data_IF_626814485414
#
_entry.id   IF_626814485414
#
_cell.length_a   1.000
_cell.length_b   1.000
_cell.length_c   1.000
_cell.angle_alpha   90.00
_cell.angle_beta   90.00
_cell.angle_gamma   90.00
#
_symmetry.space_group_name_H-M   'P 1'
#
loop_
_entity.id
_entity.type
_entity.pdbx_description
1 polymer ?
#
# COMPACT_ATOMS: atom_id res chain seq x y z
N UNK A 1 13.39 -44.46 35.67
CA UNK A 1 13.07 -43.21 35.61
C UNK A 1 13.70 -42.60 33.84
N UNK A 2 12.78 -42.67 33.05
CA UNK A 2 13.16 -42.33 31.88
C UNK A 2 12.62 -40.72 31.03
N UNK A 3 13.65 -40.04 31.01
CA UNK A 3 13.44 -38.69 30.36
C UNK A 3 12.70 -39.14 28.79
N UNK A 4 11.85 -38.17 28.74
CA UNK A 4 10.87 -38.15 27.84
C UNK A 4 11.32 -36.33 27.38
N UNK A 5 12.77 -35.77 26.86
CA UNK A 5 12.70 -34.28 26.22
C UNK A 5 11.81 -34.53 25.19
N UNK A 6 11.04 -34.56 24.79
CA UNK A 6 10.74 -33.87 23.44
C UNK A 6 10.79 -32.80 23.24
N UNK A 7 11.55 -32.31 22.24
CA UNK A 7 12.17 -31.07 21.80
C UNK A 7 10.61 -30.78 20.71
N UNK A 8 10.02 -29.89 21.03
CA UNK A 8 9.12 -29.39 19.86
C UNK A 8 9.94 -28.45 18.70
N UNK A 9 10.52 -29.05 18.16
CA UNK A 9 11.14 -28.10 17.30
C UNK A 9 10.04 -27.11 16.72
N UNK A 10 10.27 -25.50 17.17
CA UNK A 10 9.51 -24.48 16.34
C UNK A 10 9.19 -24.68 14.32
N UNK A 11 7.99 -24.34 14.31
CA UNK A 11 8.11 -24.67 12.70
C UNK A 11 9.40 -23.43 12.05
N UNK A 12 10.01 -23.70 11.04
CA UNK A 12 11.23 -22.90 9.97
C UNK A 12 10.60 -21.89 9.95
N UNK A 13 10.16 -20.85 10.38
CA UNK A 13 9.75 -19.36 9.88
C UNK A 13 9.85 -19.60 7.75
N UNK A 14 8.67 -19.30 6.77
CA UNK A 14 9.14 -19.61 5.08
C UNK A 14 9.97 -18.30 5.46
N UNK A 15 11.07 -17.93 4.18
CA UNK A 15 12.12 -17.02 3.79
C UNK A 15 11.02 -16.02 3.02
N UNK A 16 11.95 -15.08 2.95
CA UNK A 16 11.07 -13.92 2.97
C UNK A 16 10.61 -13.74 1.62
N UNK A 17 10.89 -14.11 0.32
CA UNK A 17 10.33 -15.00 -0.59
C UNK A 17 8.97 -15.48 -0.65
N UNK A 18 9.00 -15.98 -0.31
CA UNK A 18 7.86 -17.24 0.07
C UNK A 18 6.58 -16.17 1.35
N UNK A 19 6.86 -15.33 1.83
CA UNK A 19 6.09 -14.75 2.29
C UNK A 19 5.27 -13.40 1.82
N UNK A 20 6.35 -12.71 1.06
CA UNK A 20 5.99 -11.83 -0.04
C UNK A 20 4.78 -12.54 -0.84
N UNK A 21 4.89 -13.93 -1.46
CA UNK A 21 4.04 -14.50 -2.47
C UNK A 21 2.77 -14.66 -1.33
N UNK A 22 2.82 -15.06 -0.28
CA UNK A 22 1.52 -14.90 0.37
C UNK A 22 0.89 -13.72 0.30
N UNK A 23 1.58 -12.76 1.05
CA UNK A 23 1.17 -11.59 1.25
C UNK A 23 0.42 -10.91 0.14
N UNK A 24 1.22 -10.73 -1.20
CA UNK A 24 0.92 -10.88 -2.57
C UNK A 24 -0.86 -11.55 -2.72
N UNK A 25 -0.94 -12.54 -2.63
CA UNK A 25 -2.00 -13.32 -2.87
C UNK A 25 -3.13 -12.88 -1.74
N UNK A 26 -2.62 -13.12 -0.43
CA UNK A 26 -3.97 -12.70 0.35
C UNK A 26 -4.52 -10.77 -0.02
N UNK A 27 -3.57 -9.66 -0.27
CA UNK A 27 -4.33 -8.63 0.30
C UNK A 27 -3.78 -8.05 -1.88
N UNK A 28 -3.90 -8.73 -2.53
CA UNK A 28 -3.72 -7.85 -4.53
C UNK A 28 -4.48 -9.25 -4.92
N UNK A 29 -4.91 -8.81 -5.83
CA UNK A 29 -5.15 -9.41 -7.43
C UNK A 29 -4.22 -9.80 -7.96
N UNK A 30 -3.13 -10.56 -7.67
CA UNK A 30 -2.09 -11.21 -8.72
C UNK A 30 -3.02 -11.98 -9.98
N UNK A 31 -4.11 -12.17 -10.12
CA UNK A 31 -5.07 -13.06 -10.97
C UNK A 31 -5.00 -12.26 -12.52
N UNK A 32 -4.93 -10.82 -12.09
CA UNK A 32 -4.87 -9.96 -12.89
C UNK A 32 -3.81 -9.94 -13.81
N UNK A 33 -2.90 -10.75 -13.23
CA UNK A 33 -1.07 -10.43 -13.86
C UNK A 33 -1.47 -12.10 -14.64
N UNK A 34 -0.49 -12.11 -15.96
CA UNK A 34 -0.63 -13.44 -16.55
C UNK A 34 0.54 -13.71 -15.94
N UNK A 35 1.02 -15.41 -15.68
CA UNK A 35 1.85 -15.83 -15.38
C UNK A 35 3.45 -15.68 -16.45
N UNK A 36 3.06 -14.79 -17.35
CA UNK A 36 4.38 -14.18 -18.33
C UNK A 36 4.89 -13.19 -17.40
N UNK A 37 4.00 -12.83 -17.32
CA UNK A 37 4.34 -10.88 -16.35
C UNK A 37 4.72 -11.18 -15.30
N UNK A 38 4.19 -12.26 -14.31
CA UNK A 38 4.77 -12.66 -12.60
C UNK A 38 6.03 -13.16 -12.76
N UNK A 39 6.41 -14.16 -13.97
CA UNK A 39 7.99 -14.63 -14.09
C UNK A 39 8.80 -13.34 -14.07
N UNK A 40 8.42 -12.34 -15.50
CA UNK A 40 9.60 -11.47 -15.68
C UNK A 40 9.78 -10.70 -14.52
N UNK A 41 8.69 -10.46 -13.47
CA UNK A 41 8.54 -9.44 -12.37
C UNK A 41 9.13 -10.27 -10.98
N UNK A 42 9.25 -11.37 -11.36
CA UNK A 42 10.14 -12.39 -10.16
C UNK A 42 11.13 -11.93 -9.63
N UNK A 43 12.20 -11.70 -10.70
CA UNK A 43 13.33 -11.56 -10.60
C UNK A 43 14.09 -10.06 -10.09
N UNK A 44 12.99 -9.18 -9.84
CA UNK A 44 12.56 -7.79 -9.29
C UNK A 44 12.23 -7.54 -8.33
N UNK A 45 11.83 -8.48 -7.55
CA UNK A 45 11.42 -8.74 -6.16
C UNK A 45 12.20 -8.15 -4.59
N UNK A 46 13.53 -7.14 -5.14
CA UNK A 46 13.66 -6.29 -3.69
C UNK A 46 14.29 -5.09 -4.27
N UNK A 47 14.11 -4.16 -5.59
CA UNK A 47 14.63 -2.76 -5.08
C UNK A 47 13.20 -1.61 -4.68
N UNK A 48 13.42 -1.54 -3.34
CA UNK A 48 12.70 -0.83 -3.06
C UNK A 48 12.69 0.38 -3.63
N UNK A 49 11.70 1.21 -4.12
CA UNK A 49 11.52 3.03 -4.89
C UNK A 49 11.72 2.64 -6.38
N UNK A 50 11.51 1.65 -6.82
CA UNK A 50 11.76 1.37 -8.37
C UNK A 50 10.23 1.38 -8.53
N UNK A 51 10.40 1.92 -10.20
CA UNK A 51 9.46 2.10 -10.86
C UNK A 51 8.81 1.04 -11.82
N UNK A 52 7.31 0.90 -11.70
CA UNK A 52 6.94 -0.28 -12.90
C UNK A 52 6.16 0.78 -13.54
N UNK A 53 5.56 0.44 -14.88
CA UNK A 53 4.28 0.89 -15.72
C UNK A 53 3.97 -0.54 -15.71
N UNK A 54 2.66 0.17 -16.05
CA UNK A 54 1.77 -1.33 -16.01
C UNK A 54 0.57 -0.63 -16.95
N UNK A 55 0.17 -0.94 -18.29
CA UNK A 55 -0.41 -0.33 -19.27
C UNK A 55 -2.23 -1.58 -18.75
N UNK A 56 -3.26 -1.15 -19.19
CA UNK A 56 -4.24 -2.09 -19.15
C UNK A 56 -3.82 -3.13 -19.83
N UNK A 57 -4.72 -4.49 -19.45
CA UNK A 57 -4.77 -5.56 -20.37
C UNK A 57 -4.95 -5.74 -21.16
N UNK A 58 -5.66 -5.33 -21.75
CA UNK A 58 -6.60 -5.12 -23.34
C UNK A 58 -5.50 -4.34 -24.21
N UNK A 59 -4.36 -3.84 -23.72
CA UNK A 59 -3.22 -2.93 -24.60
C UNK A 59 -2.28 -3.42 -24.98
N UNK A 60 -2.64 -5.11 -24.33
CA UNK A 60 -1.22 -6.34 -24.38
C UNK A 60 0.18 -5.83 -24.90
N UNK A 61 0.47 -4.81 -23.67
CA UNK A 61 1.76 -3.95 -23.65
C UNK A 61 2.54 -4.92 -22.41
N UNK A 62 3.87 -4.99 -22.70
CA UNK A 62 5.13 -5.24 -21.29
C UNK A 62 4.53 -4.60 -20.27
N UNK A 63 5.29 -4.72 -19.25
CA UNK A 63 5.71 -3.98 -18.04
C UNK A 63 6.80 -3.24 -18.48
N UNK A 64 6.84 -2.23 -18.03
CA UNK A 64 7.64 -1.24 -18.21
C UNK A 64 8.25 -1.07 -16.56
N UNK A 65 9.76 -0.90 -16.39
CA UNK A 65 10.62 -0.89 -15.45
C UNK A 65 11.80 -0.29 -15.20
N UNK A 66 11.60 0.85 -14.20
CA UNK A 66 12.87 1.53 -13.91
C UNK A 66 13.25 1.64 -12.45
N UNK A 67 14.87 1.91 -12.97
CA UNK A 67 15.63 1.37 -11.51
C UNK A 67 15.14 2.68 -10.60
N UNK A 68 15.02 3.45 -11.11
CA UNK A 68 15.04 4.62 -9.99
C UNK A 68 13.51 5.86 -10.52
N UNK A 69 13.43 6.70 -9.72
CA UNK A 69 12.36 7.75 -10.03
C UNK A 69 12.67 8.90 -10.97
N UNK A 70 14.40 8.98 -11.14
CA UNK A 70 15.10 9.77 -12.04
C UNK A 70 14.86 9.03 -14.08
N UNK A 71 15.30 8.17 -13.15
CA UNK A 71 15.02 7.01 -14.87
C UNK A 71 13.40 7.05 -15.06
N UNK A 72 12.39 6.97 -14.93
CA UNK A 72 11.25 7.10 -14.84
C UNK A 72 10.55 8.90 -15.60
N UNK A 73 11.12 9.68 -14.69
CA UNK A 73 11.06 10.84 -15.21
C UNK A 73 11.62 11.34 -16.65
N UNK A 74 13.01 10.69 -16.88
CA UNK A 74 13.54 11.02 -17.79
C UNK A 74 12.65 10.47 -19.06
N UNK A 75 12.16 8.91 -18.94
CA UNK A 75 11.85 8.68 -20.38
C UNK A 75 10.15 9.16 -20.28
N UNK A 76 9.65 9.91 -19.50
CA UNK A 76 8.70 11.15 -19.10
C UNK A 76 7.90 10.84 -20.36
N UNK A 77 7.26 9.28 -19.83
CA UNK A 77 5.83 8.25 -20.41
C UNK A 77 4.86 9.36 -19.87
N UNK A 78 4.76 9.53 -21.26
CA UNK A 78 2.92 10.84 -21.62
C UNK A 78 1.95 10.49 -21.04
N UNK A 79 2.04 9.17 -20.91
CA UNK A 79 -0.15 8.32 -21.17
C UNK A 79 0.32 7.81 -19.62
N UNK A 80 1.51 7.99 -18.36
CA UNK A 80 1.03 7.75 -17.41
C UNK A 80 0.38 9.12 -16.55
N UNK A 81 -0.83 8.56 -15.95
CA UNK A 81 -1.43 9.42 -15.53
C UNK A 81 -2.00 9.40 -13.67
N UNK A 82 -1.67 8.16 -13.71
CA UNK A 82 -2.23 7.52 -12.28
C UNK A 82 -0.75 6.98 -11.67
N UNK A 83 -0.69 6.65 -10.35
CA UNK A 83 0.36 6.46 -9.64
C UNK A 83 -0.31 6.14 -8.44
N UNK A 84 0.53 4.10 -8.23
CA UNK A 84 0.04 3.42 -7.42
C UNK A 84 1.27 3.36 -5.87
N UNK A 85 0.76 2.88 -4.85
CA UNK A 85 1.71 2.93 -3.53
C UNK A 85 0.68 1.61 -3.33
N UNK A 86 0.95 0.27 -3.53
CA UNK A 86 0.69 -0.74 -2.06
C UNK A 86 1.47 -0.65 -0.93
N UNK A 87 1.12 -1.47 -0.16
CA UNK A 87 1.22 -1.91 1.70
C UNK A 87 2.25 -2.40 1.48
N UNK A 88 2.75 -2.17 3.05
CA UNK A 88 4.31 -2.81 3.31
C UNK A 88 4.31 -4.16 3.38
N UNK A 89 5.29 -4.88 2.47
CA UNK A 89 5.73 -5.98 2.60
C UNK A 89 4.97 -6.81 1.12
N UNK A 90 3.95 -5.99 0.51
CA UNK A 90 3.66 -5.76 -0.79
C UNK A 90 5.15 -6.59 -1.96
N UNK A 91 5.50 -7.34 -2.69
CA UNK A 91 6.83 -7.07 -3.57
C UNK A 91 5.83 -6.60 -4.68
N UNK A 92 7.08 -6.41 -6.11
CA UNK A 92 6.43 -6.12 -7.13
C UNK A 92 5.54 -6.30 -7.72
N UNK A 93 4.85 -7.59 -7.14
CA UNK A 93 3.86 -8.39 -8.06
C UNK A 93 2.64 -7.91 -7.81
N UNK A 94 2.57 -7.35 -5.60
CA UNK A 94 1.45 -6.74 -4.92
C UNK A 94 1.32 -5.56 -5.95
N UNK A 95 2.33 -4.64 -6.09
CA UNK A 95 2.44 -3.48 -6.25
C UNK A 95 2.31 -3.03 -7.98
N UNK A 96 2.16 -4.36 -8.66
CA UNK A 96 1.98 -4.52 -10.30
C UNK A 96 0.26 -4.36 -10.18
N UNK A 97 -0.26 -5.77 -9.49
CA UNK A 97 -1.66 -6.13 -9.58
C UNK A 97 -2.47 -5.12 -9.01
N UNK A 98 -1.73 -4.20 -8.07
CA UNK A 98 -2.76 -2.93 -7.86
C UNK A 98 -2.76 -2.01 -9.10
N UNK A 99 -1.91 -1.98 -9.72
CA UNK A 99 -1.65 -0.63 -10.88
C UNK A 99 -2.34 -1.19 -11.98
N UNK A 100 -2.16 -2.24 -12.49
CA UNK A 100 -3.33 -3.02 -13.06
C UNK A 100 -4.67 -2.97 -12.58
N UNK A 101 -4.96 -3.47 -11.92
CA UNK A 101 -6.66 -3.08 -11.49
C UNK A 101 -6.87 -1.66 -11.82
N UNK A 102 -5.83 -0.64 -11.12
CA UNK A 102 -6.49 0.87 -11.83
C UNK A 102 -6.31 1.32 -13.38
N UNK A 103 -4.98 0.50 -13.83
CA UNK A 103 -5.30 0.51 -15.27
C UNK A 103 -6.25 0.44 -16.51
N UNK A 104 -7.20 -0.68 -15.68
CA UNK A 104 -7.95 -1.66 -16.29
C UNK A 104 -9.12 -0.93 -16.07
N UNK A 105 -9.39 0.06 -14.74
CA UNK A 105 -10.68 0.50 -14.22
C UNK A 105 -11.16 1.77 -15.60
N UNK A 106 -9.29 2.44 -15.86
CA UNK A 106 -9.74 3.78 -16.19
C UNK A 106 -9.25 3.88 -17.84
N UNK A 107 -8.54 2.05 -18.16
CA UNK A 107 -7.74 2.36 -19.72
C UNK A 107 -6.67 3.52 -19.81
N UNK A 108 -5.67 3.64 -18.46
CA UNK A 108 -4.58 4.08 -18.54
C UNK A 108 -3.03 3.38 -18.46
N UNK A 109 -2.13 3.88 -18.49
CA UNK A 109 -0.97 3.38 -18.09
C UNK A 109 -0.64 4.22 -16.73
N UNK A 110 -0.40 3.14 -15.99
CA UNK A 110 -0.13 3.55 -14.25
C UNK A 110 1.30 2.98 -13.68
N UNK A 111 1.47 4.48 -12.99
CA UNK A 111 2.96 3.69 -12.34
C UNK A 111 2.83 3.36 -11.47
N UNK A 112 3.59 2.42 -10.99
CA UNK A 112 3.58 1.63 -9.36
C UNK A 112 4.79 1.60 -9.03
N UNK A 113 4.96 2.57 -7.57
CA UNK A 113 6.01 2.39 -6.35
C UNK A 113 6.53 1.06 -5.56
N UNK A 114 7.62 0.74 -5.89
CA UNK A 114 7.59 -0.52 -5.50
C UNK A 114 7.69 -0.49 -3.83
N UNK A 115 7.02 -0.58 -2.98
CA UNK A 115 7.23 -0.35 -1.36
C UNK A 115 7.63 -1.26 -0.69
N UNK A 116 9.34 -0.79 -0.15
CA UNK A 116 9.83 -2.41 0.52
C UNK A 116 9.58 -1.97 2.20
N UNK A 117 10.08 -2.72 2.82
CA UNK A 117 10.07 -2.47 4.50
C UNK A 117 10.32 -1.60 5.20
N UNK A 118 11.38 -0.42 4.30
CA UNK A 118 12.62 0.18 5.20
C UNK A 118 11.51 1.37 5.40
N UNK A 119 10.72 2.34 4.68
CA UNK A 119 10.65 3.76 4.46
C UNK A 119 9.55 4.06 5.76
N UNK A 120 8.80 2.70 5.39
CA UNK A 120 7.19 2.30 6.38
C UNK A 120 7.35 2.28 7.82
N UNK A 121 8.30 1.58 7.61
CA UNK A 121 8.76 1.41 9.47
C UNK A 121 9.89 2.63 10.05
N UNK A 122 10.62 3.50 9.28
CA UNK A 122 11.42 4.71 9.62
C UNK A 122 9.39 5.63 9.59
N UNK A 123 8.75 5.67 8.90
CA UNK A 123 7.48 6.66 9.05
C UNK A 123 6.70 6.33 9.62
N UNK A 124 6.34 4.61 10.60
CA UNK A 124 6.13 4.14 11.79
C UNK A 124 6.63 4.92 12.97
N UNK A 125 7.83 4.49 13.08
CA UNK A 125 9.04 4.98 14.05
C UNK A 125 8.74 6.56 14.20
N UNK A 126 8.81 7.44 12.97
CA UNK A 126 8.82 8.74 13.16
C UNK A 126 7.51 9.56 13.70
N UNK A 127 6.01 8.64 13.50
CA UNK A 127 5.16 8.94 13.49
C UNK A 127 4.60 8.74 14.70
N UNK A 128 5.38 8.21 15.99
CA UNK A 128 5.40 7.77 17.47
C UNK A 128 4.47 6.51 17.46
N UNK A 129 4.67 5.48 16.23
CA UNK A 129 3.94 4.17 16.51
C UNK A 129 2.45 4.24 16.29
N UNK A 130 1.97 4.99 15.56
CA UNK A 130 0.63 5.44 15.41
C UNK A 130 -0.07 4.37 14.60
N UNK A 131 0.31 3.53 13.84
CA UNK A 131 -0.04 2.62 12.27
C UNK A 131 -0.12 1.45 13.65
N UNK A 132 0.96 0.96 14.58
CA UNK A 132 0.99 -0.18 15.45
C UNK A 132 0.48 0.17 16.66
N UNK A 133 0.26 1.64 17.35
CA UNK A 133 -0.41 1.32 18.78
C UNK A 133 -1.74 2.57 18.62
N UNK A 134 -2.39 2.69 17.30
CA UNK A 134 -3.84 3.45 17.25
C UNK A 134 -5.02 3.52 18.60
N UNK A 135 -5.00 2.34 19.67
CA UNK A 135 -5.72 2.38 20.26
C UNK A 135 -5.56 2.91 21.84
N UNK A 136 -4.28 3.81 22.11
CA UNK A 136 -4.40 3.96 23.82
C UNK A 136 -4.91 5.22 24.03
N UNK A 137 -5.65 5.23 23.02
CA UNK A 137 -6.89 6.75 24.03
C UNK A 137 -8.15 7.24 23.80
N UNK A 138 -8.71 6.40 24.35
CA UNK A 138 -9.93 6.81 25.19
C UNK A 138 -10.59 5.93 25.40
N UNK A 139 -10.56 4.45 25.64
CA UNK A 139 -11.87 3.48 26.20
C UNK A 139 -11.08 2.43 26.78
N UNK A 140 -9.90 2.75 28.20
CA UNK A 140 -9.63 1.31 28.66
C UNK A 140 -10.20 0.76 29.46
N UNK A 141 -11.46 0.62 29.38
CA UNK A 141 -12.38 0.16 30.61
C UNK A 141 -13.17 -1.34 29.58
N UNK A 142 -13.63 -0.85 28.82
CA UNK A 142 -14.36 -1.44 27.32
C UNK A 142 -14.04 -2.52 27.08
N UNK A 143 -12.48 -2.33 26.27
CA UNK A 143 -11.64 -2.85 25.57
C UNK A 143 -11.40 -4.07 26.48
N UNK A 144 -10.78 -4.09 27.88
CA UNK A 144 -10.64 -5.10 28.17
C UNK A 144 -11.40 -6.61 28.28
N UNK A 145 -13.04 -6.33 28.43
CA UNK A 145 -13.30 -7.67 28.22
C UNK A 145 -13.68 -8.09 27.08
N UNK A 146 -13.83 -7.48 25.80
CA UNK A 146 -13.26 -7.65 24.42
C UNK A 146 -11.77 -8.68 24.02
N UNK A 147 -11.03 -7.56 24.98
CA UNK A 147 -9.31 -8.20 24.70
C UNK A 147 -9.13 -9.65 25.01
N UNK A 148 -9.74 -10.38 26.15
CA UNK A 148 -9.75 -11.58 26.60
C UNK A 148 -9.48 -13.04 25.74
N UNK A 149 -10.98 -12.39 25.04
CA UNK A 149 -11.71 -13.34 23.67
C UNK A 149 -10.40 -13.15 22.31
N UNK A 150 -10.52 -11.50 21.97
CA UNK A 150 -9.90 -11.04 21.13
C UNK A 150 -8.13 -11.56 21.18
N UNK A 151 -7.36 -11.50 21.69
CA UNK A 151 -5.79 -11.62 22.59
C UNK A 151 -5.49 -12.77 22.17
N UNK A 152 -6.28 -14.27 22.72
CA UNK A 152 -6.64 -15.89 22.13
C UNK A 152 -6.35 -15.57 20.91
N UNK A 153 -7.24 -14.60 20.61
CA UNK A 153 -7.64 -14.78 18.48
C UNK A 153 -6.29 -14.68 17.90
N UNK A 154 -5.69 -13.88 18.28
CA UNK A 154 -4.63 -13.05 17.96
C UNK A 154 -2.88 -13.37 18.28
N UNK A 155 -3.30 -13.91 19.12
CA UNK A 155 -1.90 -14.68 19.54
C UNK A 155 -1.81 -16.32 19.32
N UNK A 156 -3.20 -16.91 19.40
CA UNK A 156 -2.75 -18.27 18.88
C UNK A 156 -3.25 -18.05 17.49
N UNK A 157 -3.32 -17.19 16.51
CA UNK A 157 -2.99 -17.79 14.97
C UNK A 157 -1.82 -17.36 14.55
N UNK A 158 -1.23 -18.45 14.28
CA UNK A 158 0.24 -18.58 13.46
C UNK A 158 0.78 -17.45 12.53
N UNK A 159 -0.29 -17.22 11.77
CA UNK A 159 -0.55 -16.05 11.14
C UNK A 159 0.23 -14.68 11.31
N UNK A 160 -0.46 -14.38 12.87
CA UNK A 160 -0.01 -13.10 12.85
C UNK A 160 1.23 -13.06 13.85
N UNK A 161 1.63 -13.90 14.21
CA UNK A 161 2.92 -13.93 14.76
C UNK A 161 3.89 -13.87 13.88
N UNK A 162 3.54 -14.61 12.55
CA UNK A 162 4.59 -14.14 11.59
C UNK A 162 4.24 -12.76 11.16
N UNK A 163 3.44 -11.71 10.73
CA UNK A 163 3.02 -10.60 10.49
C UNK A 163 4.12 -10.14 11.33
N UNK A 164 4.28 -10.26 13.09
CA UNK A 164 4.75 -9.43 14.34
C UNK A 164 6.40 -9.48 13.69
N UNK A 165 6.96 -10.86 13.77
CA UNK A 165 8.35 -11.27 13.58
C UNK A 165 8.64 -10.66 11.93
N UNK A 166 7.94 -10.52 11.59
CA UNK A 166 7.96 -10.21 9.49
C UNK A 166 9.14 -9.21 9.93
N UNK A 167 9.11 -7.76 10.50
CA UNK A 167 9.90 -6.55 10.65
C UNK A 167 11.09 -7.11 10.30
N UNK A 168 11.72 -6.49 9.34
CA UNK A 168 13.40 -6.66 9.04
C UNK A 168 14.17 -5.87 10.14
N UNK A 169 14.97 -5.44 11.07
CA UNK A 169 15.51 -4.77 11.22
C UNK A 169 16.76 -3.70 9.95
N UNK A 170 15.97 -2.27 10.18
CA UNK A 170 16.15 -1.39 9.47
C UNK A 170 17.76 -1.31 9.11
N UNK A 171 18.00 -1.93 7.78
CA UNK A 171 19.61 -1.64 7.11
C UNK A 171 19.62 -0.53 6.76
N UNK A 172 20.53 0.64 6.87
CA UNK A 172 20.68 1.65 6.51
C UNK A 172 20.64 1.58 4.99
N UNK A 173 19.88 2.31 3.91
CA UNK A 173 20.07 2.45 2.72
C UNK A 173 20.41 4.09 2.73
N UNK A 174 21.28 4.27 1.09
CA UNK A 174 21.66 5.68 1.63
C UNK A 174 20.73 6.36 0.86
N UNK A 175 19.88 7.51 1.19
CA UNK A 175 18.67 7.73 1.34
C UNK A 175 17.75 8.65 0.10
N UNK A 176 18.56 7.83 -1.16
CA UNK A 176 18.09 8.41 -2.83
C UNK A 176 17.20 7.21 -3.24
N UNK A 177 17.37 5.83 -3.05
CA UNK A 177 16.19 5.22 -3.56
C UNK A 177 15.83 4.29 -2.65
N UNK A 178 15.32 5.04 -1.60
CA UNK A 178 13.47 4.63 -0.98
C UNK A 178 12.23 4.71 -1.95
N UNK A 179 11.33 4.46 -1.39
CA UNK A 179 10.07 4.49 -1.90
C UNK A 179 9.58 6.01 -1.55
N UNK A 180 9.81 6.73 -0.75
CA UNK A 180 9.24 7.98 0.07
C UNK A 180 10.08 8.94 -1.09
N UNK A 181 11.34 8.87 -1.37
CA UNK A 181 12.39 9.59 -2.09
C UNK A 181 11.94 9.68 -3.86
N UNK A 182 11.68 8.20 -4.34
CA UNK A 182 10.77 8.53 -5.53
C UNK A 182 9.52 9.16 -5.85
N UNK A 183 8.49 9.02 -4.65
CA UNK A 183 7.26 9.37 -4.45
C UNK A 183 7.29 11.27 -4.49
N UNK A 184 8.44 11.83 -3.81
CA UNK A 184 9.07 12.86 -3.60
C UNK A 184 9.24 13.39 -4.81
N UNK A 185 10.08 12.66 -5.31
CA UNK A 185 10.31 12.94 -7.26
C UNK A 185 9.64 13.18 -8.09
N UNK A 186 8.56 12.43 -7.88
CA UNK A 186 7.49 12.31 -9.25
C UNK A 186 6.57 13.14 -8.95
N UNK A 187 6.67 13.38 -7.57
CA UNK A 187 5.16 14.72 -7.28
C UNK A 187 5.90 16.21 -7.67
N UNK A 188 7.34 16.47 -7.44
CA UNK A 188 8.26 17.06 -7.76
C UNK A 188 8.01 17.53 -8.96
N UNK A 189 8.15 16.41 -9.88
CA UNK A 189 8.69 16.65 -11.38
C UNK A 189 7.31 17.31 -12.43
N UNK A 190 7.77 18.60 -13.09
CA UNK A 190 6.73 18.82 -13.52
C UNK A 190 7.01 18.70 -14.98
N UNK A 191 7.34 17.86 -15.53
CA UNK A 191 7.28 16.62 -16.69
C UNK A 191 6.28 15.61 -16.66
N UNK A 192 5.94 15.02 -15.16
CA UNK A 192 4.84 13.96 -15.19
C UNK A 192 3.60 14.63 -14.81
N UNK A 193 2.23 14.47 -14.91
CA UNK A 193 1.26 15.09 -14.98
C UNK A 193 -0.02 14.20 -14.43
N UNK A 194 0.34 13.83 -12.97
CA UNK A 194 -0.82 12.91 -12.20
C UNK A 194 -2.16 13.80 -11.97
N UNK A 195 -3.00 12.92 -13.00
CA UNK A 195 -4.98 12.65 -12.82
C UNK A 195 -4.94 12.20 -11.11
N UNK A 196 -4.42 11.16 -10.74
CA UNK A 196 -4.44 9.87 -9.56
C UNK A 196 -3.76 9.53 -8.70
N UNK A 197 -3.77 9.69 -7.83
CA UNK A 197 -3.02 8.62 -6.50
C UNK A 197 -3.43 7.33 -5.67
N UNK A 198 -3.46 6.42 -5.45
CA UNK A 198 -3.77 5.38 -5.36
C UNK A 198 -3.67 5.11 -4.34
N UNK A 199 -3.31 4.97 -2.54
CA UNK A 199 -2.68 4.04 -1.72
C UNK A 199 -3.81 2.88 -1.59
N UNK A 200 -2.54 1.56 -1.05
CA UNK A 200 -3.70 0.69 0.24
C UNK A 200 -2.75 0.62 1.12
N UNK A 201 -3.49 0.09 2.16
CA UNK A 201 -3.02 -0.29 4.01
C UNK A 201 -2.06 0.87 4.23
N UNK A 202 -0.53 0.54 4.20
CA UNK A 202 0.17 1.60 5.30
C UNK A 202 1.05 2.32 3.44
N UNK A 203 0.71 2.11 2.45
CA UNK A 203 0.92 2.87 1.17
C UNK A 203 -0.10 4.13 1.30
N UNK A 204 -0.76 4.20 2.29
CA UNK A 204 -1.58 5.84 2.37
C UNK A 204 -0.76 6.41 2.89
N UNK A 205 0.35 5.98 4.12
CA UNK A 205 1.09 6.90 4.92
C UNK A 205 2.14 7.92 3.66
N UNK A 206 2.60 6.64 3.22
CA UNK A 206 3.32 7.41 2.20
C UNK A 206 3.24 8.14 1.03
N UNK A 207 1.91 7.93 0.98
CA UNK A 207 1.37 8.99 0.48
C UNK A 207 0.74 10.13 1.27
N UNK A 208 0.33 9.96 2.45
CA UNK A 208 0.36 11.42 2.72
C UNK A 208 1.63 12.36 3.38
N UNK A 209 2.45 11.18 4.25
CA UNK A 209 3.62 12.18 4.48
C UNK A 209 4.22 13.01 3.13
N UNK A 210 4.55 12.06 2.07
CA UNK A 210 5.20 13.09 0.61
C UNK A 210 3.60 13.90 0.37
N UNK A 211 2.42 13.86 0.02
CA UNK A 211 1.74 15.56 0.02
C UNK A 211 2.18 16.15 1.50
N UNK A 212 2.17 15.80 2.51
CA UNK A 212 2.33 16.77 3.53
C UNK A 212 3.88 18.05 3.27
N UNK A 213 4.58 17.02 3.18
CA UNK A 213 5.86 18.03 2.28
C UNK A 213 5.98 18.76 1.04
N UNK A 214 5.36 18.35 0.31
CA UNK A 214 4.85 18.83 -0.96
C UNK A 214 3.73 19.98 -0.40
N UNK A 215 2.95 20.27 0.41
CA UNK A 215 2.30 21.41 0.96
C UNK A 215 2.90 22.00 1.34
N UNK A 216 3.98 21.82 2.34
CA UNK A 216 4.86 23.06 3.31
C UNK A 216 5.49 23.24 1.92
N UNK A 217 5.79 22.69 1.21
CA UNK A 217 7.25 23.31 0.18
C UNK A 217 6.81 24.32 -0.32
N UNK A 218 5.23 24.11 -0.82
CA UNK A 218 4.33 24.92 -2.10
C UNK A 218 3.33 26.14 -0.99
N UNK A 219 3.50 25.74 0.35
CA UNK A 219 2.34 26.71 1.08
C UNK A 219 2.06 27.95 0.42
N UNK A 220 2.89 28.82 0.43
CA UNK A 220 2.80 30.36 -0.31
C UNK A 220 2.63 30.43 -2.04
N UNK A 221 2.75 29.65 -2.66
CA UNK A 221 3.06 29.64 -3.98
C UNK A 221 1.75 28.67 -4.74
N UNK A 222 1.29 27.69 -4.11
CA UNK A 222 0.13 26.77 -4.66
C UNK A 222 0.52 25.71 -5.53
N UNK A 223 0.21 24.33 -5.91
CA UNK A 223 0.69 23.61 -6.44
C UNK A 223 -0.75 22.98 -7.55
N UNK A 224 -0.33 22.23 -8.33
CA UNK A 224 -1.44 22.11 -9.74
C UNK A 224 -2.64 20.89 -9.54
N UNK A 225 -1.80 20.26 -8.01
CA UNK A 225 -2.37 19.24 -7.62
C UNK A 225 -3.15 19.11 -6.70
N UNK A 226 -2.88 20.18 -6.12
CA UNK A 226 -4.28 20.82 -4.79
C UNK A 226 -5.55 20.62 -5.44
N UNK A 227 -5.71 21.23 -6.82
CA UNK A 227 -7.62 20.70 -7.08
C UNK A 227 -7.43 19.92 -8.13
N UNK A 228 -6.41 19.26 -8.72
CA UNK A 228 -6.34 18.65 -10.01
C UNK A 228 -6.28 17.36 -9.63
N UNK A 229 -5.47 16.44 -8.37
CA UNK A 229 -5.23 15.53 -8.28
C UNK A 229 -5.81 14.61 -7.12
N UNK A 230 -6.79 13.51 -7.84
CA UNK A 230 -7.54 12.75 -6.95
C UNK A 230 -6.66 12.08 -6.08
N UNK A 231 -7.32 11.78 -4.86
CA UNK A 231 -6.25 11.23 -3.59
C UNK A 231 -7.06 9.77 -3.36
N UNK A 232 -6.87 8.51 -3.58
CA UNK A 232 -7.84 7.31 -3.35
C UNK A 232 -6.75 6.93 -2.32
N UNK A 233 -7.97 6.36 -1.13
CA UNK A 233 -7.33 5.32 -0.06
C UNK A 233 -7.78 4.40 0.21
N UNK A 234 -7.20 2.96 -0.13
CA UNK A 234 -8.01 2.19 0.64
C UNK A 234 -7.39 1.30 1.71
N UNK A 235 -8.53 0.88 1.83
CA UNK A 235 -8.67 -0.52 3.62
C UNK A 235 -7.25 0.52 4.56
N UNK A 236 -7.33 2.03 4.58
CA UNK A 236 -7.05 2.94 5.71
C UNK A 236 -7.59 3.97 5.53
N UNK A 237 -7.76 4.85 6.65
CA UNK A 237 -8.06 6.22 6.66
C UNK A 237 -6.80 7.20 7.61
N UNK A 238 -6.85 7.99 6.61
CA UNK A 238 -5.21 8.80 6.86
C UNK A 238 -6.17 10.40 6.75
N UNK A 239 -5.23 11.58 6.78
CA UNK A 239 -5.48 12.65 7.32
C UNK A 239 -4.72 13.47 6.39
N UNK A 240 -4.67 13.08 4.98
CA UNK A 240 -4.90 14.18 3.92
C UNK A 240 -3.82 15.74 4.00
N UNK A 241 -3.58 16.27 3.82
CA UNK A 241 -2.80 17.93 3.77
C UNK A 241 -4.61 18.41 3.24
N UNK A 242 -5.04 19.49 3.87
CA UNK A 242 -5.99 19.59 3.80
C UNK A 242 -5.98 21.32 2.37
N UNK A 243 -5.05 21.13 1.46
CA UNK A 243 -4.69 21.85 0.48
C UNK A 243 -5.50 20.66 -0.89
N UNK A 244 -5.39 19.82 -0.62
CA UNK A 244 -6.37 18.90 -1.62
C UNK A 244 -7.48 18.60 -1.10
N UNK A 245 -8.47 18.79 -2.24
CA UNK A 245 -9.82 18.48 -1.93
C UNK A 245 -11.02 17.58 -2.61
N UNK A 246 -9.56 16.93 -3.47
CA UNK A 246 -10.19 15.57 -4.19
C UNK A 246 -10.05 14.71 -3.47
N UNK A 247 -10.16 14.05 -2.42
CA UNK A 247 -10.00 12.89 -1.48
C UNK A 247 -10.84 12.00 -0.84
N UNK A 248 -10.85 10.89 -1.68
CA UNK A 248 -11.63 9.82 -1.18
C UNK A 248 -10.75 8.54 -0.86
N UNK A 249 -11.48 8.46 0.94
CA UNK A 249 -11.25 7.24 1.79
C UNK A 249 -12.33 6.51 1.98
N UNK A 250 -11.76 4.82 1.48
CA UNK A 250 -12.63 3.71 1.88
C UNK A 250 -12.18 2.92 2.43
N UNK A 251 -12.84 1.94 3.21
CA UNK A 251 -12.80 1.48 4.43
C UNK A 251 -13.60 0.07 4.20
N UNK A 252 -13.16 -1.23 4.55
CA UNK A 252 -14.08 -2.44 4.40
C UNK A 252 -14.99 -2.14 5.40
N UNK A 253 -16.34 -2.68 5.53
CA UNK A 253 -16.83 -2.62 6.31
C UNK A 253 -17.37 -3.60 7.72
N UNK A 254 -16.11 -4.51 7.32
CA UNK A 254 -15.99 -5.40 8.40
C UNK A 254 -14.66 -5.50 8.37
N UNK A 255 -13.73 -4.45 8.21
CA UNK A 255 -12.32 -4.22 7.40
C UNK A 255 -11.54 -3.93 9.39
N UNK A 256 -11.81 -4.49 10.08
CA UNK A 256 -10.98 -4.52 11.75
C UNK A 256 -9.37 -3.65 11.93
N UNK A 257 -8.63 -4.69 10.70
CA UNK A 257 -7.50 -4.58 10.19
C UNK A 257 -6.85 -3.22 10.02
N UNK A 258 -7.78 -2.70 8.69
CA UNK A 258 -7.13 -1.09 8.77
C UNK A 258 -8.29 -0.21 9.31
N UNK A 259 -9.31 -0.62 10.26
CA UNK A 259 -10.17 0.68 11.03
C UNK A 259 -9.10 0.40 12.18
N UNK A 260 -8.14 -0.39 13.02
CA UNK A 260 -7.08 -0.36 13.66
C UNK A 260 -5.84 0.77 13.24
N UNK A 261 -6.07 0.86 11.90
CA UNK A 261 -4.71 1.14 11.39
C UNK A 261 -4.96 2.77 10.70
N UNK A 262 -6.79 3.59 11.01
CA UNK A 262 -6.98 4.34 10.54
C UNK A 262 -7.54 5.23 11.12
N UNK A 263 -7.27 6.86 11.06
CA UNK A 263 -8.27 7.68 11.65
C UNK A 263 -9.60 7.73 11.73
N UNK A 264 -10.23 7.04 12.13
CA UNK A 264 -12.14 6.81 12.26
C UNK A 264 -13.03 7.75 12.31
N UNK A 265 -12.56 8.82 12.83
CA UNK A 265 -13.38 10.06 12.74
C UNK A 265 -12.99 11.29 11.33
N UNK A 266 -12.42 10.67 10.61
CA UNK A 266 -12.26 11.64 9.18
C UNK A 266 -13.59 10.86 8.38
N UNK A 267 -13.37 11.89 7.44
CA UNK A 267 -14.61 11.61 6.33
C UNK A 267 -14.35 10.30 5.76
N UNK A 268 -15.25 9.46 5.61
CA UNK A 268 -14.63 8.16 4.91
C UNK A 268 -16.27 7.22 4.16
N UNK A 269 -15.96 6.35 3.30
CA UNK A 269 -16.83 5.66 2.90
C UNK A 269 -16.49 4.48 3.34
N UNK A 270 -17.45 3.68 4.13
CA UNK A 270 -17.29 2.02 4.07
C UNK A 270 -17.91 1.24 3.46
N UNK A 271 -17.02 0.34 2.67
CA UNK A 271 -17.54 -0.78 1.59
C UNK A 271 -18.40 -1.75 2.36
N UNK A 272 -19.91 -2.03 1.87
CA UNK A 272 -19.91 -2.94 2.68
C UNK A 272 -20.17 -4.67 2.67
N UNK A 273 -19.94 -5.17 3.51
CA UNK A 273 -19.06 -6.64 3.54
C UNK A 273 -17.66 -6.97 2.93
N UNK A 274 -16.86 -5.65 2.88
CA UNK A 274 -15.47 -6.03 2.29
C UNK A 274 -14.41 -5.91 3.56
N UNK A 275 -13.71 -6.81 3.60
CA UNK A 275 -12.85 -6.81 4.23
C UNK A 275 -11.29 -5.58 3.77
N UNK A 276 -9.99 -5.99 4.69
CA UNK A 276 -9.50 -5.37 4.05
C UNK A 276 -8.12 -5.54 2.60
N UNK A 277 -8.92 -6.62 2.14
CA UNK A 277 -8.19 -7.39 1.08
C UNK A 277 -8.32 -6.30 -0.32
N UNK A 278 -8.11 -6.58 -1.41
CA UNK A 278 -8.02 -6.84 -3.00
C UNK A 278 -8.04 -7.66 -3.79
N UNK A 279 -7.77 -8.92 -3.63
CA UNK A 279 -8.22 -10.05 -4.16
C UNK A 279 -9.34 -10.48 -4.50
N UNK A 280 -9.92 -10.51 -5.88
CA UNK A 280 -10.93 -10.74 -6.48
C UNK A 280 -11.50 -12.39 -6.84
N UNK A 281 -10.18 -13.12 -6.52
CA UNK A 281 -10.32 -14.99 -6.18
C UNK A 281 -10.89 -14.65 -4.67
N UNK A 282 -10.52 -13.60 -3.92
CA UNK A 282 -11.70 -14.26 -2.29
C UNK A 282 -12.39 -13.41 -2.32
N UNK A 283 -13.70 -14.26 -1.23
CA UNK A 283 -14.57 -13.46 -0.96
C UNK A 283 -14.38 -12.22 -0.24
N UNK A 284 -15.03 -11.18 0.18
CA UNK A 284 -15.24 -10.02 0.75
C UNK A 284 -14.08 -9.17 0.83
N UNK A 285 -13.48 -9.16 -0.65
CA UNK A 285 -12.55 -7.98 -1.18
C UNK A 285 -13.46 -6.80 -1.50
N UNK A 286 -12.50 -5.65 -1.60
CA UNK A 286 -12.31 -4.52 -1.96
C UNK A 286 -12.33 -4.43 -3.74
N UNK A 287 -13.50 -4.31 -4.16
CA UNK A 287 -13.10 -4.47 -6.09
C UNK A 287 -12.91 -2.58 -6.54
N UNK A 288 -11.78 -2.54 -6.48
CA UNK A 288 -11.33 -1.42 -7.42
C UNK A 288 -11.70 -1.05 -8.16
N UNK A 289 -12.24 -1.69 -9.17
CA UNK A 289 -13.18 -1.48 -10.20
C UNK A 289 -14.22 -0.60 -10.09
N UNK A 290 -14.63 -1.18 -9.61
CA UNK A 290 -16.44 -1.10 -9.25
C UNK A 290 -16.64 0.10 -8.60
N UNK A 291 -15.40 0.53 -7.20
CA UNK A 291 -15.49 1.29 -6.43
C UNK A 291 -14.82 2.80 -6.87
N UNK A 292 -14.14 2.58 -7.54
CA UNK A 292 -13.66 3.62 -8.88
C UNK A 292 -14.34 4.50 -9.76
N UNK A 293 -15.33 3.38 -10.40
CA UNK A 293 -16.08 4.09 -11.39
C UNK A 293 -17.22 4.73 -11.19
N UNK A 294 -17.75 4.57 -9.57
CA UNK A 294 -18.60 4.44 -9.07
C UNK A 294 -18.55 6.52 -7.86
N UNK A 295 -17.20 6.14 -7.54
CA UNK A 295 -17.37 7.20 -6.80
C UNK A 295 -16.15 8.58 -7.47
N UNK A 296 -15.37 8.34 -8.30
CA UNK A 296 -13.97 8.54 -9.18
C UNK A 296 -13.74 9.01 -10.31
N UNK A 297 -14.66 9.86 -10.58
CA UNK A 297 -14.22 10.15 -12.39
C UNK A 297 -13.04 10.50 -12.45
N UNK A 298 -12.29 10.22 -13.61
CA UNK A 298 -11.16 10.98 -14.34
C UNK A 298 -11.51 11.57 -15.08
N UNK A 299 -10.97 12.90 -15.02
CA UNK A 299 -11.01 13.64 -16.06
C UNK A 299 -9.94 14.31 -17.41
#
# INVERSE_FOLDING_TARGET
MNDINTTLTAPALPGIKKRNEIFDFLFYDIGSLSAEEKKNLSPMENHEGSIIVVSPKAANKEILEFATAAEFIKAAPRDVKALVVAGVGSSVIGTASLARNVANTYNIAVAGIVSGYGAADLISEALGGWFFYGAADKHRLKMRESMEDFGSMFTANPFFQSMLQAAPQATGHDGKNTDIGALNEILAAKSIDLSLIVGHSKGNLLIDYALEKLAKKFADTGHRYYDALRIVSLGAVTNFPPQFTNVYQFLGGIDWFGGLNSRLGLEHTKVPSAWHHLNTELPYHISIESLLKENVALS
#
